data_IF_562747515631
#
_entry.id   IF_562747515631
#
_cell.length_a   1.000
_cell.length_b   1.000
_cell.length_c   1.000
_cell.angle_alpha   90.00
_cell.angle_beta   90.00
_cell.angle_gamma   90.00
#
_symmetry.space_group_name_H-M   'P 1'
#
loop_
_entity.id
_entity.type
_entity.pdbx_description
1 polymer ?
#
# COMPACT_ATOMS: atom_id res chain seq x y z
N UNK A 1 6.47 3.73 -3.51
CA UNK A 1 5.47 3.30 -1.83
C UNK A 1 5.84 4.81 -1.53
N UNK A 2 4.79 5.51 -1.20
CA UNK A 2 4.62 6.80 -0.36
C UNK A 2 4.37 6.15 0.89
N UNK A 3 4.71 7.71 1.60
CA UNK A 3 4.58 7.49 3.19
C UNK A 3 4.35 8.49 4.00
N UNK A 4 3.47 9.32 4.52
CA UNK A 4 3.39 10.48 4.94
C UNK A 4 1.99 10.30 5.78
N UNK A 5 1.66 11.36 6.93
CA UNK A 5 0.98 11.62 7.93
C UNK A 5 -0.68 11.12 7.12
N UNK A 6 -1.47 10.81 8.04
CA UNK A 6 -2.81 10.43 7.60
C UNK A 6 -3.61 11.86 7.61
N UNK A 7 -3.55 12.58 6.45
CA UNK A 7 -4.58 14.01 6.73
C UNK A 7 -4.54 13.77 4.74
N UNK A 8 -6.17 14.61 5.57
CA UNK A 8 -6.76 14.53 3.69
C UNK A 8 -5.81 15.21 2.42
N UNK A 9 -4.93 16.26 2.67
CA UNK A 9 -4.00 16.83 1.90
C UNK A 9 -3.13 16.16 1.44
N UNK A 10 -2.34 14.98 2.02
CA UNK A 10 -1.54 14.23 1.81
C UNK A 10 -2.00 13.17 0.62
N UNK A 11 -3.35 12.52 0.70
CA UNK A 11 -3.94 11.62 -0.10
C UNK A 11 -4.21 13.06 -1.25
N UNK A 12 -4.76 13.62 -1.30
CA UNK A 12 -4.62 14.57 -2.58
C UNK A 12 -3.64 15.12 -3.22
N UNK A 13 -2.77 15.04 -2.87
CA UNK A 13 -1.12 15.51 -3.13
C UNK A 13 -0.75 14.04 -3.82
N UNK A 14 -0.68 12.76 -3.64
CA UNK A 14 -0.37 11.61 -3.52
C UNK A 14 -1.97 11.33 -4.94
N UNK A 15 -2.64 11.40 -4.87
CA UNK A 15 -3.41 11.50 -6.20
C UNK A 15 -3.32 12.31 -7.27
N UNK A 16 -2.84 13.23 -7.10
CA UNK A 16 -2.20 14.33 -8.12
C UNK A 16 -1.45 13.59 -8.70
N UNK A 17 0.36 13.12 -7.89
CA UNK A 17 0.86 12.82 -7.97
C UNK A 17 0.97 11.58 -9.10
N UNK A 18 0.43 10.56 -8.88
CA UNK A 18 -0.13 9.47 -9.59
C UNK A 18 -1.24 9.54 -10.63
N UNK A 19 -1.97 10.60 -10.96
CA UNK A 19 -2.35 11.19 -12.12
C UNK A 19 -1.03 11.78 -12.95
N UNK A 20 -0.72 12.68 -12.18
CA UNK A 20 0.76 13.44 -13.56
C UNK A 20 1.93 11.99 -13.69
N UNK A 21 2.30 11.04 -12.79
CA UNK A 21 2.54 9.88 -13.75
C UNK A 21 1.95 9.22 -15.05
N UNK A 22 0.89 8.98 -14.58
CA UNK A 22 -0.01 8.70 -15.65
C UNK A 22 0.23 9.32 -16.51
N UNK A 23 0.02 10.27 -16.61
CA UNK A 23 0.36 11.51 -17.99
C UNK A 23 1.66 11.34 -18.32
N UNK A 24 3.00 11.63 -17.55
CA UNK A 24 4.05 11.88 -18.10
C UNK A 24 4.50 10.62 -18.89
N UNK A 25 4.27 9.26 -18.14
CA UNK A 25 4.84 8.07 -18.55
C UNK A 25 3.68 7.21 -19.65
N UNK A 26 2.80 8.14 -19.79
CA UNK A 26 1.72 7.51 -20.57
C UNK A 26 1.28 5.94 -20.52
N UNK A 27 1.51 5.73 -19.25
CA UNK A 27 1.12 4.40 -18.24
C UNK A 27 -0.12 4.83 -17.71
N UNK A 28 -1.06 3.43 -17.62
CA UNK A 28 -1.87 3.12 -16.96
C UNK A 28 -1.53 2.70 -15.20
N UNK A 29 -2.35 3.86 -14.19
CA UNK A 29 -1.82 2.59 -12.65
C UNK A 29 -3.17 1.90 -12.59
N UNK A 30 -2.38 0.75 -11.93
CA UNK A 30 -3.27 -0.63 -11.39
C UNK A 30 -3.66 0.02 -10.37
N UNK A 31 -5.10 0.41 -10.50
CA UNK A 31 -5.21 0.55 -8.96
C UNK A 31 -5.94 -0.60 -8.57
N UNK A 32 -6.37 -1.68 -8.66
CA UNK A 32 -6.75 -2.84 -8.30
C UNK A 32 -5.51 -3.41 -7.62
N UNK A 33 -4.11 -3.36 -8.04
CA UNK A 33 -3.05 -4.24 -7.87
C UNK A 33 -2.28 -3.34 -6.94
N UNK A 34 -2.81 -2.11 -6.60
CA UNK A 34 -2.36 -0.56 -5.51
C UNK A 34 -3.09 -0.72 -4.40
N UNK A 35 -2.07 -1.12 -3.12
CA UNK A 35 -2.90 -0.59 -1.87
C UNK A 35 -3.28 -0.04 -1.07
N UNK A 36 -3.83 0.39 -0.07
CA UNK A 36 -3.28 1.34 1.01
C UNK A 36 -3.48 1.25 2.31
N UNK A 37 -2.94 1.96 3.41
CA UNK A 37 -2.82 1.24 4.68
C UNK A 37 -2.62 2.24 5.45
N UNK A 38 -2.49 2.53 6.98
CA UNK A 38 -2.78 3.10 7.68
C UNK A 38 -2.16 3.03 9.18
N UNK A 39 -1.23 3.32 9.91
CA UNK A 39 -1.07 2.85 11.79
C UNK A 39 -1.83 4.26 12.08
N UNK A 40 -2.46 2.99 13.58
CA UNK A 40 -3.20 4.16 14.27
C UNK A 40 -4.09 4.78 13.81
N UNK A 41 -4.90 4.58 12.78
CA UNK A 41 -5.77 5.34 12.54
C UNK A 41 -7.14 5.14 12.28
N UNK A 42 -8.24 5.80 12.75
CA UNK A 42 -9.39 5.11 13.01
C UNK A 42 -10.14 4.46 11.32
N UNK A 43 -11.08 2.94 11.43
CA UNK A 43 -10.75 2.32 10.20
C UNK A 43 -12.15 3.35 9.51
N UNK A 44 -12.58 3.83 9.61
CA UNK A 44 -13.83 4.65 8.64
C UNK A 44 -13.28 5.75 7.97
N UNK A 45 -12.39 6.45 8.76
CA UNK A 45 -11.36 7.45 7.74
C UNK A 45 -10.28 6.44 6.96
N UNK A 46 -9.89 5.51 7.05
CA UNK A 46 -9.26 4.73 5.85
C UNK A 46 -9.59 4.10 5.23
N UNK A 47 -10.81 3.72 5.16
CA UNK A 47 -11.93 3.39 4.04
C UNK A 47 -11.83 4.48 3.34
N UNK A 48 -12.68 5.96 4.06
CA UNK A 48 -12.48 6.90 3.23
C UNK A 48 -11.30 7.35 1.79
N UNK A 49 -10.15 7.43 2.62
CA UNK A 49 -8.50 7.94 2.09
C UNK A 49 -8.49 6.51 0.98
N UNK A 50 -8.82 5.30 1.06
CA UNK A 50 -8.54 4.25 0.23
C UNK A 50 -9.31 4.67 -1.12
N UNK A 51 -11.19 4.83 -0.80
CA UNK A 51 -12.00 5.24 -1.69
C UNK A 51 -11.44 6.58 -2.80
N UNK A 52 -10.67 7.39 -1.87
CA UNK A 52 -10.94 8.64 -2.29
C UNK A 52 -9.23 8.27 -3.51
N UNK A 53 -8.15 7.55 -2.77
CA UNK A 53 -7.27 6.70 -3.80
C UNK A 53 -7.73 5.94 -5.11
N UNK A 54 -8.70 4.67 -4.87
CA UNK A 54 -9.34 4.00 -5.89
C UNK A 54 -8.66 2.85 -5.60
N UNK A 55 -7.84 2.83 -4.19
CA UNK A 55 -7.23 1.75 -4.00
C UNK A 55 -7.98 0.53 -2.97
N UNK A 56 -7.33 -0.46 -2.85
CA UNK A 56 -7.89 -1.71 -1.80
C UNK A 56 -7.00 -1.28 -0.49
N UNK A 57 -7.72 -1.89 0.54
CA UNK A 57 -6.67 -1.54 1.86
C UNK A 57 -6.06 -2.69 1.72
N UNK A 58 -4.82 -2.51 2.46
CA UNK A 58 -3.54 -3.00 2.83
C UNK A 58 -3.58 -3.62 4.27
N UNK A 59 -3.39 -5.15 4.09
CA UNK A 59 -3.39 -5.32 5.76
C UNK A 59 -2.05 -5.09 6.16
N UNK A 60 -1.90 -5.31 7.51
CA UNK A 60 -0.59 -5.33 8.33
C UNK A 60 0.39 -5.91 7.92
N UNK A 61 0.18 -7.40 7.55
CA UNK A 61 1.18 -8.15 7.63
C UNK A 61 1.01 -8.25 5.45
N UNK A 62 1.67 -7.98 4.39
CA UNK A 62 1.29 -8.56 3.01
C UNK A 62 2.79 -8.81 2.57
N UNK A 63 2.69 -9.19 1.29
CA UNK A 63 3.52 -9.92 0.62
C UNK A 63 4.25 -8.71 0.06
N UNK A 64 5.75 -8.61 -0.36
CA UNK A 64 6.49 -7.64 -1.43
C UNK A 64 7.67 -7.57 -1.42
N UNK A 65 7.65 -8.26 -3.35
CA UNK A 65 9.02 -9.19 -3.99
C UNK A 65 8.85 -10.28 -3.03
N UNK A 66 7.99 -11.07 -2.97
CA UNK A 66 7.95 -12.18 -2.50
C UNK A 66 8.58 -12.32 -0.34
N UNK A 67 8.68 -10.58 0.01
CA UNK A 67 9.14 -11.04 1.18
C UNK A 67 7.86 -10.34 2.16
N UNK A 68 7.41 -11.21 3.51
CA UNK A 68 6.37 -10.78 3.76
C UNK A 68 6.21 -9.48 5.21
N UNK A 69 5.94 -8.25 4.67
CA UNK A 69 6.23 -7.33 5.52
C UNK A 69 5.25 -6.74 6.39
N UNK A 70 6.29 -6.76 7.72
CA UNK A 70 4.91 -6.43 8.73
C UNK A 70 4.15 -7.74 9.52
N UNK A 71 5.03 -8.99 9.17
CA UNK A 71 5.18 -9.91 9.69
C UNK A 71 6.32 -10.13 10.87
N UNK A 72 6.02 -10.60 11.57
CA UNK A 72 6.90 -11.45 12.94
C UNK A 72 8.36 -11.99 12.21
N UNK A 73 9.62 -11.44 12.18
CA UNK A 73 10.67 -11.79 11.52
C UNK A 73 11.42 -13.33 12.72
N UNK A 74 10.84 -13.19 13.80
CA UNK A 74 11.67 -14.08 14.83
C UNK A 74 10.75 -15.25 14.52
N UNK A 75 9.76 -15.36 13.86
CA UNK A 75 9.19 -16.58 13.78
C UNK A 75 9.73 -17.36 12.12
N UNK A 76 9.64 -18.52 12.12
CA UNK A 76 10.47 -19.56 11.17
C UNK A 76 9.52 -19.37 10.04
N UNK A 77 7.94 -19.70 10.42
CA UNK A 77 7.32 -19.92 9.71
C UNK A 77 7.47 -18.93 8.61
N UNK A 78 7.19 -17.18 9.10
CA UNK A 78 7.26 -16.35 8.11
C UNK A 78 7.98 -16.36 6.95
N UNK A 79 9.22 -17.05 7.46
CA UNK A 79 10.59 -17.13 6.34
C UNK A 79 10.22 -18.50 4.93
N UNK A 80 9.43 -19.55 5.89
CA UNK A 80 8.76 -20.78 4.54
C UNK A 80 8.33 -20.19 3.30
N UNK A 81 7.90 -18.99 2.97
CA UNK A 81 7.74 -18.86 1.66
C UNK A 81 8.87 -18.63 0.82
N UNK A 82 9.88 -17.76 1.21
CA UNK A 82 11.07 -17.72 1.09
C UNK A 82 12.06 -18.67 0.94
N UNK A 83 12.32 -19.65 1.27
CA UNK A 83 13.05 -20.20 1.51
C UNK A 83 12.84 -21.61 0.82
N UNK A 84 11.24 -21.60 0.61
CA UNK A 84 10.65 -22.87 -0.32
C UNK A 84 10.88 -22.62 -1.95
N UNK A 85 11.31 -21.68 -2.03
CA UNK A 85 11.81 -20.83 -3.16
C UNK A 85 13.26 -21.31 -4.08
N UNK A 86 14.09 -21.23 -2.83
CA UNK A 86 15.65 -21.53 -3.86
C UNK A 86 15.61 -22.92 -3.65
#
# INVERSE_FOLDING_TARGET
>A
MFFGEASLQNVFLIKSLIRCFEVVSRLKVNFFKSKFGSICVDHALVEDFAHLLNCTLLSLSFPYLGLPIGANPRIVVTWRPIISKV
#
